data_IF_722306001072
#
_entry.id   IF_722306001072
#
_cell.length_a   1.000
_cell.length_b   1.000
_cell.length_c   1.000
_cell.angle_alpha   90.00
_cell.angle_beta   90.00
_cell.angle_gamma   90.00
#
_symmetry.space_group_name_H-M   'P 1'
#
loop_
_entity.id
_entity.type
_entity.pdbx_description
1 polymer ?
#
# COMPACT_ATOMS: atom_id res chain seq x y z
N UNK A 1 1.67 47.10 -64.38
CA UNK A 1 0.77 46.46 -63.33
C UNK A 1 0.95 44.82 -63.33
N UNK A 2 2.47 44.51 -62.53
CA UNK A 2 2.80 42.74 -62.87
C UNK A 2 3.59 42.46 -61.74
N UNK A 3 3.75 43.10 -60.57
CA UNK A 3 5.03 42.29 -59.71
C UNK A 3 4.11 42.56 -58.20
N UNK A 4 3.04 42.60 -57.84
CA UNK A 4 2.85 42.33 -56.80
C UNK A 4 1.87 41.05 -56.49
N UNK A 5 2.14 39.93 -56.79
CA UNK A 5 1.34 38.57 -56.93
C UNK A 5 2.49 37.61 -56.18
N UNK A 6 3.95 38.06 -56.90
CA UNK A 6 4.75 36.97 -55.89
C UNK A 6 5.06 37.00 -54.95
N UNK A 7 5.21 37.84 -53.85
CA UNK A 7 5.39 38.25 -53.07
C UNK A 7 4.25 37.84 -52.06
N UNK A 8 3.93 37.67 -51.79
CA UNK A 8 2.14 37.04 -51.25
C UNK A 8 2.09 35.35 -50.69
N UNK A 9 2.75 34.76 -52.17
CA UNK A 9 2.93 33.44 -52.16
C UNK A 9 4.00 32.64 -51.04
N UNK A 10 5.16 33.68 -50.91
CA UNK A 10 6.26 33.19 -50.54
C UNK A 10 6.31 33.56 -49.07
N UNK A 11 5.60 35.08 -48.61
CA UNK A 11 5.03 34.85 -46.95
C UNK A 11 4.59 33.81 -46.57
N UNK A 12 3.50 33.28 -47.45
CA UNK A 12 2.54 32.51 -46.59
C UNK A 12 3.35 31.09 -46.62
N UNK A 13 4.13 30.58 -47.64
CA UNK A 13 5.40 29.34 -47.90
C UNK A 13 6.02 29.79 -46.19
N UNK A 14 6.41 30.59 -45.98
CA UNK A 14 7.21 30.61 -44.96
C UNK A 14 6.47 30.96 -43.89
N UNK A 15 5.48 31.20 -43.55
CA UNK A 15 4.80 30.87 -42.21
C UNK A 15 4.56 29.48 -41.91
N UNK A 16 3.99 28.75 -43.10
CA UNK A 16 3.69 27.50 -43.24
C UNK A 16 4.89 26.68 -42.17
N UNK A 17 5.86 26.90 -43.42
CA UNK A 17 7.14 26.29 -42.38
C UNK A 17 7.56 26.63 -41.09
N UNK A 18 7.24 27.89 -40.64
CA UNK A 18 7.84 27.82 -39.15
C UNK A 18 6.68 27.41 -38.08
N UNK A 19 5.15 27.77 -38.63
CA UNK A 19 4.87 26.41 -38.15
C UNK A 19 4.82 25.22 -37.49
N UNK A 20 5.57 24.51 -38.81
CA UNK A 20 4.92 23.46 -38.63
C UNK A 20 6.87 23.01 -38.14
N UNK A 21 7.71 23.63 -37.82
CA UNK A 21 9.12 23.83 -36.73
C UNK A 21 8.62 23.89 -35.75
N UNK A 22 7.79 24.60 -35.35
CA UNK A 22 7.29 25.32 -33.64
C UNK A 22 6.59 23.46 -33.09
N UNK A 23 5.90 23.07 -33.99
CA UNK A 23 4.96 21.92 -33.42
C UNK A 23 5.76 21.00 -33.00
N UNK A 24 7.11 20.52 -33.91
CA UNK A 24 7.89 19.24 -33.67
C UNK A 24 8.93 19.04 -32.39
N UNK A 25 9.13 20.65 -32.07
CA UNK A 25 9.64 20.94 -30.85
C UNK A 25 9.00 20.52 -29.73
N UNK A 26 7.78 20.53 -29.88
CA UNK A 26 6.99 20.14 -28.86
C UNK A 26 6.59 18.64 -28.32
N UNK A 27 7.36 17.83 -28.91
CA UNK A 27 7.58 16.47 -28.32
C UNK A 27 8.45 16.66 -27.08
N UNK A 28 8.40 16.79 -26.22
CA UNK A 28 9.06 17.09 -24.45
C UNK A 28 9.42 15.66 -24.45
N UNK A 29 10.58 15.16 -24.87
CA UNK A 29 11.45 14.16 -24.45
C UNK A 29 11.37 14.04 -22.84
N UNK A 30 10.51 13.40 -22.27
CA UNK A 30 10.08 12.97 -20.96
C UNK A 30 11.43 12.61 -20.25
N UNK A 31 12.10 13.74 -19.34
CA UNK A 31 13.48 13.48 -18.79
C UNK A 31 13.21 12.55 -17.89
N UNK A 32 14.47 11.71 -18.22
CA UNK A 32 14.48 10.17 -17.26
C UNK A 32 14.86 10.49 -15.98
N UNK A 33 14.54 9.90 -15.12
CA UNK A 33 14.83 10.29 -13.44
C UNK A 33 16.55 9.75 -14.04
N UNK A 34 16.93 10.22 -12.48
CA UNK A 34 18.75 10.33 -12.62
C UNK A 34 18.73 10.23 -10.89
N UNK A 35 19.52 8.71 -10.93
CA UNK A 35 20.02 8.44 -9.19
C UNK A 35 20.38 9.16 -8.76
N UNK A 36 20.97 10.42 -9.54
CA UNK A 36 21.90 11.69 -8.63
C UNK A 36 21.32 12.93 -8.58
N UNK A 37 20.49 12.69 -9.23
CA UNK A 37 19.23 13.97 -8.92
C UNK A 37 18.42 13.92 -7.57
N UNK A 38 18.49 15.07 -6.77
CA UNK A 38 16.99 15.30 -5.45
C UNK A 38 15.78 15.13 -6.30
N UNK A 39 15.40 14.21 -5.49
CA UNK A 39 13.31 14.46 -5.70
C UNK A 39 12.67 14.38 -5.00
N UNK A 40 11.63 15.61 -4.43
CA UNK A 40 10.71 15.35 -3.77
C UNK A 40 9.82 14.81 -4.06
N UNK A 41 9.19 13.91 -2.98
CA UNK A 41 8.51 12.48 -3.10
C UNK A 41 6.95 13.38 -2.60
N UNK A 42 5.87 13.20 -2.93
CA UNK A 42 4.65 13.60 -2.66
C UNK A 42 3.34 12.58 -3.53
N UNK A 43 2.68 11.77 -2.39
CA UNK A 43 1.26 11.44 -2.63
C UNK A 43 0.75 12.93 -3.60
N UNK A 44 -0.25 12.73 -4.72
CA UNK A 44 -0.88 13.98 -5.36
C UNK A 44 -1.94 13.04 -6.16
N UNK A 45 -3.55 13.16 -5.09
CA UNK A 45 -4.48 12.22 -5.38
C UNK A 45 -5.10 12.87 -6.85
N UNK A 46 -5.12 13.87 -7.36
CA UNK A 46 -5.31 14.52 -8.41
C UNK A 46 -5.20 13.39 -9.76
N UNK A 47 -4.05 12.70 -9.80
CA UNK A 47 -3.53 11.68 -10.58
C UNK A 47 -3.94 10.47 -10.30
N UNK A 48 -4.82 10.47 -9.28
CA UNK A 48 -5.35 9.11 -8.86
C UNK A 48 -6.88 8.64 -9.98
N UNK A 49 -6.75 9.43 -11.18
CA UNK A 49 -8.08 9.21 -12.04
C UNK A 49 -8.07 7.40 -12.75
N UNK A 50 -8.76 7.16 -12.02
CA UNK A 50 -8.81 5.72 -12.30
C UNK A 50 -8.18 4.68 -12.20
N UNK A 51 -7.17 4.90 -11.32
CA UNK A 51 -6.24 3.95 -11.12
C UNK A 51 -6.13 2.77 -10.34
N UNK A 52 -5.96 1.66 -10.99
CA UNK A 52 -6.46 0.45 -10.37
C UNK A 52 -5.47 0.14 -10.01
N UNK A 53 -5.62 -1.43 -8.70
CA UNK A 53 -4.60 -2.01 -8.32
C UNK A 53 -4.96 -3.50 -7.84
N UNK A 54 -4.09 -4.57 -8.68
CA UNK A 54 -4.38 -5.88 -7.94
C UNK A 54 -3.36 -6.26 -6.34
N UNK A 55 -3.95 -6.66 -5.54
CA UNK A 55 -3.00 -7.10 -4.09
C UNK A 55 -3.31 -8.14 -3.74
N UNK A 56 -2.34 -8.79 -3.57
CA UNK A 56 -2.38 -10.23 -3.17
C UNK A 56 -1.46 -10.14 -1.53
N UNK A 57 -2.46 -10.68 -0.98
CA UNK A 57 -2.27 -10.59 0.75
C UNK A 57 -2.09 -12.48 0.60
N UNK A 58 -0.96 -12.47 1.67
CA UNK A 58 -1.24 -13.96 1.98
C UNK A 58 -0.39 -14.07 3.71
N UNK A 59 -1.29 -14.73 4.49
CA UNK A 59 -0.70 -14.64 5.66
C UNK A 59 -0.70 -16.00 6.05
N UNK A 60 0.49 -16.61 6.90
CA UNK A 60 0.82 -18.11 7.28
C UNK A 60 1.33 -17.87 8.55
N UNK A 61 0.09 -18.89 9.52
CA UNK A 61 -0.15 -18.45 11.14
C UNK A 61 0.22 -20.29 11.45
N UNK A 62 1.24 -20.65 12.31
CA UNK A 62 2.28 -21.59 13.07
C UNK A 62 1.64 -21.76 14.28
N UNK A 63 1.11 -22.77 14.78
CA UNK A 63 0.45 -22.36 16.34
C UNK A 63 1.08 -23.78 16.47
N UNK A 64 1.09 -23.66 17.83
CA UNK A 64 1.78 -25.56 18.66
C UNK A 64 0.68 -25.21 19.77
N UNK A 65 -0.66 -26.09 20.00
CA UNK A 65 -1.52 -26.17 21.06
C UNK A 65 -1.68 -27.88 21.34
N UNK A 66 -1.19 -27.58 22.61
CA UNK A 66 -1.19 -29.00 23.22
C UNK A 66 -0.41 -30.02 22.64
N UNK A 67 0.94 -29.62 21.84
CA UNK A 67 1.34 -30.82 21.37
C UNK A 67 1.10 -30.75 20.16
N UNK A 68 0.23 -30.67 19.32
CA UNK A 68 -0.40 -30.84 17.54
C UNK A 68 -0.32 -29.45 17.53
N UNK A 69 0.56 -29.52 15.85
CA UNK A 69 1.28 -28.27 15.22
C UNK A 69 -0.32 -28.13 14.39
N UNK A 70 -0.80 -26.81 14.69
CA UNK A 70 -1.91 -26.23 13.41
C UNK A 70 -1.57 -25.23 13.02
N UNK A 71 -1.87 -25.42 10.92
CA UNK A 71 -1.45 -24.66 10.98
C UNK A 71 -2.38 -23.71 10.21
N UNK A 72 -2.80 -22.40 9.43
CA UNK A 72 -3.15 -21.80 8.70
C UNK A 72 -2.99 -21.24 8.06
N UNK A 73 -3.28 -21.29 6.34
CA UNK A 73 -3.12 -19.78 5.58
C UNK A 73 -3.98 -19.29 5.22
N UNK A 74 -4.30 -17.90 5.16
CA UNK A 74 -5.07 -17.39 4.67
C UNK A 74 -4.79 -16.23 3.54
N UNK A 75 -5.52 -16.49 2.61
CA UNK A 75 -5.16 -15.57 0.96
C UNK A 75 -6.40 -15.12 0.34
N UNK A 76 -6.28 -13.24 0.78
CA UNK A 76 -6.83 -12.24 0.05
C UNK A 76 -6.18 -11.93 -1.54
N UNK A 77 -7.43 -12.00 -2.75
CA UNK A 77 -6.72 -11.71 -3.84
C UNK A 77 -7.92 -10.15 -3.87
N UNK A 78 -7.63 -8.74 -4.58
CA UNK A 78 -8.13 -7.98 -4.06
C UNK A 78 -7.75 -7.40 -5.74
N UNK A 79 -8.90 -6.22 -5.87
CA UNK A 79 -8.99 -5.47 -7.28
C UNK A 79 -9.47 -4.53 -6.87
N UNK A 80 -8.77 -2.97 -6.43
CA UNK A 80 -9.46 -2.03 -5.74
C UNK A 80 -9.15 -0.67 -6.77
N UNK A 81 -9.80 0.09 -7.15
CA UNK A 81 -9.85 1.39 -7.41
C UNK A 81 -9.89 2.68 -7.39
N UNK A 82 -8.67 3.29 -7.24
CA UNK A 82 -8.52 4.88 -6.37
C UNK A 82 -8.74 6.09 -7.36
N UNK A 83 -10.25 6.53 -6.68
CA UNK A 83 -10.05 8.08 -7.73
C UNK A 83 -9.78 9.20 -7.01
N UNK A 84 -8.97 9.86 -7.05
CA UNK A 84 -8.67 11.41 -6.62
C UNK A 84 -10.15 12.43 -6.35
N UNK A 85 -10.62 12.56 -5.18
CA UNK A 85 -11.69 13.78 -5.10
C UNK A 85 -10.99 14.99 -4.97
N UNK A 86 -11.56 16.19 -5.25
CA UNK A 86 -11.05 17.24 -4.93
C UNK A 86 -10.85 17.54 -2.95
N UNK A 87 -9.93 17.96 -2.42
CA UNK A 87 -9.75 18.33 -1.34
C UNK A 87 -9.47 19.67 -0.82
N UNK A 88 -10.16 20.48 0.18
CA UNK A 88 -9.94 21.35 0.34
C UNK A 88 -8.36 22.31 1.39
N UNK A 89 -8.12 20.90 1.61
CA UNK A 89 -6.98 21.14 2.59
C UNK A 89 -5.42 21.21 1.46
N UNK A 90 -4.87 21.76 1.41
CA UNK A 90 -3.36 22.16 0.76
C UNK A 90 -2.64 20.95 1.11
N UNK A 91 -2.42 20.32 2.07
CA UNK A 91 -1.61 19.32 2.46
C UNK A 91 -2.23 17.97 2.84
N UNK A 92 -3.67 17.94 2.31
CA UNK A 92 -4.42 16.46 2.41
C UNK A 92 -5.41 16.23 1.02
N UNK A 93 -4.82 15.07 0.71
CA UNK A 93 -5.66 14.49 -0.46
C UNK A 93 -6.98 13.47 -0.38
N UNK A 94 -7.96 13.57 -0.56
CA UNK A 94 -8.90 13.06 -0.23
C UNK A 94 -8.99 11.81 -1.62
N UNK A 95 -9.27 10.21 -1.17
CA UNK A 95 -9.62 9.47 -2.26
C UNK A 95 -10.44 8.48 -1.90
N UNK A 96 -11.22 7.97 -2.81
CA UNK A 96 -12.18 7.30 -3.27
C UNK A 96 -11.89 5.84 -3.54
N UNK A 97 -11.90 4.96 -2.53
CA UNK A 97 -11.88 3.65 -3.24
C UNK A 97 -12.84 3.08 -3.19
N UNK A 98 -13.07 2.15 -4.63
CA UNK A 98 -13.76 1.13 -5.04
C UNK A 98 -13.35 -0.25 -4.85
N UNK A 99 -13.53 -1.21 -4.23
CA UNK A 99 -13.24 -2.69 -4.09
C UNK A 99 -13.86 -3.54 -5.24
N UNK A 100 -13.41 -3.48 -6.33
CA UNK A 100 -13.75 -4.14 -7.32
C UNK A 100 -14.14 -5.45 -7.22
N UNK A 101 -13.43 -6.13 -6.48
CA UNK A 101 -13.78 -7.46 -6.71
C UNK A 101 -12.20 -8.19 -5.40
N UNK A 102 -13.03 -8.96 -4.33
CA UNK A 102 -12.23 -9.58 -3.85
C UNK A 102 -12.38 -11.24 -3.88
N UNK A 103 -11.55 -12.05 -3.30
CA UNK A 103 -11.76 -13.65 -3.66
C UNK A 103 -10.52 -13.91 -2.09
N UNK A 104 -11.12 -14.36 -0.93
CA UNK A 104 -10.61 -14.57 0.39
C UNK A 104 -10.91 -15.94 0.41
N UNK A 105 -9.76 -16.49 1.20
CA UNK A 105 -9.92 -18.35 1.54
C UNK A 105 -8.90 -18.11 3.05
N UNK A 106 -9.33 -19.33 3.42
CA UNK A 106 -8.69 -19.62 4.35
C UNK A 106 -8.09 -21.41 4.13
N UNK A 107 -6.41 -21.78 4.08
CA UNK A 107 -6.12 -23.46 3.61
C UNK A 107 -5.63 -23.87 5.27
N UNK A 108 -6.10 -24.83 5.84
CA UNK A 108 -6.31 -25.50 6.63
C UNK A 108 -5.50 -27.05 6.39
N UNK A 109 -5.11 -27.54 7.12
CA UNK A 109 -4.60 -29.34 7.23
C UNK A 109 -6.18 -30.01 7.11
N UNK A 110 -7.19 -29.54 7.27
CA UNK A 110 -8.48 -29.75 7.14
C UNK A 110 -9.45 -29.60 5.71
N UNK A 111 -8.83 -28.95 4.71
CA UNK A 111 -9.29 -28.48 3.74
C UNK A 111 -9.00 -26.86 4.08
N UNK A 112 -9.98 -26.28 2.57
CA UNK A 112 -9.95 -25.27 2.11
C UNK A 112 -11.44 -24.29 2.90
N UNK A 113 -11.95 -23.61 3.20
CA UNK A 113 -12.61 -22.40 3.14
C UNK A 113 -12.60 -21.08 2.38
N UNK A 114 -13.49 -21.21 1.60
CA UNK A 114 -14.13 -19.27 0.94
C UNK A 114 -14.43 -18.72 1.99
N UNK A 115 -14.35 -17.35 1.93
CA UNK A 115 -15.53 -16.58 2.70
C UNK A 115 -16.08 -15.90 1.59
N UNK A 116 -17.27 -15.28 2.38
CA UNK A 116 -18.51 -14.78 1.51
C UNK A 116 -18.02 -13.30 1.41
N UNK A 117 -17.85 -12.72 0.37
CA UNK A 117 -17.28 -11.11 0.22
C UNK A 117 -18.02 -10.56 -0.89
N UNK A 118 -19.52 -11.43 -1.16
CA UNK A 118 -20.97 -10.17 -1.90
C UNK A 118 -20.94 -8.71 -1.06
N UNK A 119 -20.97 -8.94 -0.02
CA UNK A 119 -21.47 -7.86 0.59
C UNK A 119 -20.42 -6.34 1.00
N UNK A 120 -19.18 -6.71 0.32
CA UNK A 120 -17.80 -6.04 0.41
C UNK A 120 -18.00 -5.39 -0.97
N UNK A 121 -18.19 -6.76 -2.43
CA UNK A 121 -17.95 -6.53 -3.57
C UNK A 121 -18.18 -4.99 -4.21
N UNK A 122 -17.78 -4.34 -4.72
CA UNK A 122 -18.48 -3.12 -5.65
C UNK A 122 -18.61 -1.50 -4.31
N UNK A 123 -18.69 -2.58 -3.56
CA UNK A 123 -18.82 -1.17 -2.14
C UNK A 123 -17.35 -0.46 -2.64
N UNK A 124 -17.52 1.25 -2.25
CA UNK A 124 -16.26 2.15 -1.91
C UNK A 124 -16.45 2.58 -0.31
N UNK A 125 -15.61 3.34 -0.17
CA UNK A 125 -15.65 4.14 1.13
C UNK A 125 -14.43 5.62 0.86
N UNK A 126 -13.78 6.34 1.72
CA UNK A 126 -13.51 7.28 1.19
C UNK A 126 -12.15 7.70 2.07
N UNK A 127 -11.01 7.75 2.05
CA UNK A 127 -9.81 7.91 2.62
C UNK A 127 -8.94 9.40 2.40
N UNK A 128 -8.33 9.80 3.43
CA UNK A 128 -7.93 11.16 3.19
C UNK A 128 -5.90 10.38 3.46
N UNK A 129 -4.87 11.11 2.74
CA UNK A 129 -4.11 10.94 2.64
C UNK A 129 -3.01 12.24 2.73
N UNK A 130 -1.98 12.36 3.93
CA UNK A 130 -0.78 13.45 3.66
C UNK A 130 -0.31 13.18 2.33
N UNK A 131 0.20 14.53 2.29
CA UNK A 131 1.17 14.76 1.23
C UNK A 131 2.29 13.59 1.24
N UNK A 132 2.89 13.39 2.67
CA UNK A 132 4.05 12.16 2.50
C UNK A 132 3.54 11.00 3.01
N UNK A 133 2.36 10.41 3.00
CA UNK A 133 1.49 9.27 3.60
C UNK A 133 1.62 8.86 5.41
N UNK A 134 2.08 9.71 5.49
CA UNK A 134 2.56 9.86 7.78
C UNK A 134 1.32 9.66 8.07
N UNK A 135 0.27 10.19 7.44
CA UNK A 135 -1.36 10.60 7.81
C UNK A 135 -2.35 10.14 7.32
N UNK A 136 -3.21 8.89 7.66
CA UNK A 136 -4.05 8.33 6.64
C UNK A 136 -5.21 8.32 7.71
N UNK A 137 -6.79 8.80 7.14
CA UNK A 137 -7.67 9.07 8.20
C UNK A 137 -8.86 8.46 6.94
N UNK A 138 -10.17 8.03 7.94
CA UNK A 138 -10.88 7.67 7.32
C UNK A 138 -12.43 8.67 7.95
N UNK A 139 -13.06 9.78 7.04
CA UNK A 139 -13.66 10.68 7.23
C UNK A 139 -14.71 10.48 7.59
N UNK A 140 -15.61 9.09 7.22
CA UNK A 140 -16.58 7.98 7.66
C UNK A 140 -15.89 6.93 8.17
N UNK A 141 -15.62 6.28 9.33
CA UNK A 141 -15.12 5.51 9.92
C UNK A 141 -16.22 4.32 9.75
N UNK A 142 -17.53 4.51 9.72
CA UNK A 142 -18.45 3.64 9.52
C UNK A 142 -18.43 3.19 8.49
N UNK A 143 -17.97 3.37 7.19
CA UNK A 143 -17.94 2.99 5.63
C UNK A 143 -16.65 2.18 5.92
N UNK A 144 -15.80 2.18 6.69
CA UNK A 144 -15.10 0.98 6.43
C UNK A 144 -15.56 -0.66 6.45
N UNK A 145 -14.76 -1.34 5.17
CA UNK A 145 -15.17 -2.40 4.68
C UNK A 145 -14.74 -3.46 5.81
N UNK A 146 -15.13 -4.19 6.38
CA UNK A 146 -14.63 -5.59 7.14
C UNK A 146 -15.49 -6.43 6.86
N UNK A 147 -14.61 -7.61 6.74
CA UNK A 147 -14.88 -9.14 5.85
C UNK A 147 -14.98 -9.95 7.07
N UNK A 148 -16.32 -10.39 7.40
CA UNK A 148 -16.42 -11.80 8.29
C UNK A 148 -15.86 -12.82 8.16
N UNK A 149 -15.05 -13.50 8.56
CA UNK A 149 -14.32 -14.59 8.19
C UNK A 149 -14.76 -15.52 9.81
N UNK A 150 -15.47 -15.06 10.46
CA UNK A 150 -16.22 -16.21 11.26
C UNK A 150 -15.40 -16.21 12.52
N UNK A 151 -15.53 -16.67 13.83
CA UNK A 151 -15.39 -16.79 15.06
C UNK A 151 -13.60 -17.66 14.79
N UNK A 152 -13.74 -18.75 14.08
CA UNK A 152 -12.92 -19.83 13.74
C UNK A 152 -11.72 -19.19 13.29
N UNK A 153 -12.08 -18.43 12.39
CA UNK A 153 -11.43 -17.69 11.22
C UNK A 153 -10.55 -16.27 12.09
N UNK A 154 -10.40 -15.51 12.67
CA UNK A 154 -10.42 -14.07 13.71
C UNK A 154 -11.63 -13.44 13.69
N UNK A 155 -12.68 -13.69 13.60
CA UNK A 155 -13.64 -12.90 13.01
C UNK A 155 -13.40 -11.74 12.18
N UNK A 156 -13.93 -10.34 12.72
CA UNK A 156 -13.92 -9.54 11.38
C UNK A 156 -12.45 -8.56 11.11
N UNK A 157 -12.14 -8.62 9.78
CA UNK A 157 -10.83 -8.35 8.81
C UNK A 157 -11.65 -6.96 8.62
N UNK A 158 -10.99 -6.13 9.16
CA UNK A 158 -10.89 -4.25 8.32
C UNK A 158 -9.90 -4.20 7.25
N UNK A 159 -10.57 -3.92 6.29
CA UNK A 159 -9.61 -3.97 5.11
C UNK A 159 -8.65 -2.39 4.93
N UNK A 160 -8.51 -1.79 5.80
CA UNK A 160 -7.62 -0.83 6.06
C UNK A 160 -6.14 -1.33 5.93
N UNK A 161 -5.85 -1.87 7.08
CA UNK A 161 -4.55 -2.83 6.98
C UNK A 161 -4.03 -2.78 5.69
N UNK A 162 -4.58 -3.74 4.69
CA UNK A 162 -4.13 -3.95 2.91
C UNK A 162 -3.91 -2.32 2.54
N UNK A 163 -4.63 -1.37 2.50
CA UNK A 163 -4.46 0.04 2.12
C UNK A 163 -3.06 0.79 2.48
N UNK A 164 -2.68 0.32 3.87
CA UNK A 164 -1.64 0.68 4.33
C UNK A 164 -0.23 0.50 4.05
N UNK A 165 -0.21 -0.25 3.18
CA UNK A 165 0.97 -1.25 2.04
C UNK A 165 1.24 -0.37 0.96
N UNK A 166 -0.30 0.40 0.47
CA UNK A 166 -0.11 1.30 -0.75
C UNK A 166 0.60 2.66 -0.73
N UNK A 167 0.51 3.17 0.55
CA UNK A 167 1.16 4.43 1.18
C UNK A 167 2.51 4.24 1.88
N UNK A 168 3.42 3.68 2.02
CA UNK A 168 5.12 4.09 2.54
C UNK A 168 5.20 5.46 3.29
N UNK A 169 5.52 5.70 4.12
CA UNK A 169 5.68 6.75 4.33
C UNK A 169 7.11 7.63 3.63
N UNK A 170 6.92 8.63 2.90
CA UNK A 170 7.63 9.52 1.37
C UNK A 170 8.41 10.33 2.81
N UNK A 171 9.96 10.89 2.84
CA UNK A 171 10.40 11.45 3.13
C UNK A 171 9.85 13.20 3.16
N UNK A 172 10.43 13.87 4.54
CA UNK A 172 9.79 15.09 4.08
C UNK A 172 10.29 15.81 2.87
N UNK A 173 12.11 15.74 3.12
CA UNK A 173 13.06 16.45 2.34
C UNK A 173 13.30 15.87 1.11
N UNK A 174 13.61 16.40 0.19
CA UNK A 174 14.00 15.74 -1.30
C UNK A 174 15.00 14.61 -0.63
N UNK A 175 14.90 13.77 -1.57
CA UNK A 175 16.18 12.79 -1.47
C UNK A 175 16.78 12.78 -2.93
N UNK A 176 18.16 11.85 -3.01
CA UNK A 176 18.85 11.38 -3.85
C UNK A 176 19.63 9.48 -3.85
N UNK A 177 19.79 9.34 -4.73
CA UNK A 177 20.24 8.02 -4.72
C UNK A 177 21.05 7.63 -3.59
N UNK A 178 21.23 6.57 -3.27
CA UNK A 178 21.38 6.05 -1.96
C UNK A 178 21.03 6.88 -0.42
N UNK A 179 20.53 7.65 -0.52
CA UNK A 179 20.24 8.43 0.90
C UNK A 179 19.04 7.64 1.79
N UNK A 180 19.24 7.74 2.73
CA UNK A 180 18.40 6.88 3.84
C UNK A 180 17.65 7.88 4.45
N UNK A 181 16.30 7.10 5.00
CA UNK A 181 15.27 7.85 5.99
C UNK A 181 14.76 6.50 6.75
N UNK A 182 14.08 7.27 8.06
CA UNK A 182 13.42 6.38 8.72
C UNK A 182 12.59 7.15 9.10
N UNK A 183 11.18 6.25 9.67
CA UNK A 183 9.83 6.29 10.15
C UNK A 183 9.80 5.22 11.56
N UNK A 184 9.26 5.95 12.13
CA UNK A 184 7.75 5.08 13.23
C UNK A 184 6.47 5.58 13.02
N UNK A 185 6.34 3.99 12.73
CA UNK A 185 4.52 4.27 12.30
C UNK A 185 4.09 2.99 13.58
N UNK A 186 2.80 3.34 14.18
CA UNK A 186 1.73 2.24 14.28
C UNK A 186 0.69 1.44 14.05
N UNK A 187 0.92 0.31 14.17
CA UNK A 187 -0.03 -0.87 13.58
C UNK A 187 -0.70 -1.36 14.14
N UNK A 188 -1.83 -2.16 14.22
CA UNK A 188 -2.74 -3.01 14.82
C UNK A 188 -2.26 -4.05 14.01
N UNK A 189 -1.81 -5.41 14.82
CA UNK A 189 -1.32 -6.84 14.63
C UNK A 189 -2.76 -7.54 14.12
N UNK A 190 -2.73 -8.01 12.85
CA UNK A 190 -4.18 -8.71 12.02
C UNK A 190 -4.97 -9.42 12.41
N UNK A 191 -4.32 -10.11 13.97
CA UNK A 191 -4.80 -11.33 14.04
C UNK A 191 -5.52 -11.57 15.64
N UNK A 192 -7.26 -12.26 15.58
CA UNK A 192 -7.52 -12.63 16.44
C UNK A 192 -8.13 -11.43 17.48
N UNK A 193 -9.08 -12.16 18.26
CA UNK A 193 -9.28 -10.61 19.56
C UNK A 193 -8.17 -9.88 20.01
N UNK A 194 -6.59 -10.84 20.20
CA UNK A 194 -5.81 -9.69 20.67
C UNK A 194 -5.27 -9.08 19.57
N UNK A 195 -5.82 -7.91 19.57
CA UNK A 195 -4.71 -6.45 18.41
C UNK A 195 -4.21 -5.83 18.97
N UNK A 196 -2.58 -6.24 19.15
CA UNK A 196 -1.96 -5.24 20.45
C UNK A 196 -1.18 -4.21 19.09
N UNK A 197 -1.25 -2.90 19.68
CA UNK A 197 -1.03 -1.59 19.03
C UNK A 197 0.94 -2.21 18.77
N UNK A 198 0.94 -2.52 17.77
CA UNK A 198 2.75 -2.50 17.60
C UNK A 198 3.33 -0.88 17.07
N UNK A 199 4.30 -0.50 17.44
CA UNK A 199 5.05 0.55 17.13
C UNK A 199 6.31 -0.09 16.28
N UNK A 200 6.36 0.36 14.99
CA UNK A 200 7.37 -0.52 14.05
C UNK A 200 8.10 0.67 13.69
N UNK A 201 9.62 0.46 13.84
CA UNK A 201 10.57 1.20 13.25
C UNK A 201 10.85 0.74 11.69
N UNK A 202 11.22 1.40 10.69
CA UNK A 202 11.12 1.28 9.76
C UNK A 202 12.30 2.03 8.75
N UNK A 203 13.67 1.54 7.96
CA UNK A 203 14.37 2.28 7.52
C UNK A 203 14.59 2.27 6.14
N UNK A 204 14.19 2.88 5.21
CA UNK A 204 14.47 3.21 3.54
C UNK A 204 15.40 3.87 2.92
N UNK A 205 15.82 2.92 1.82
CA UNK A 205 16.76 3.09 1.12
C UNK A 205 16.63 3.53 -0.32
N UNK A 206 16.72 5.17 -0.82
CA UNK A 206 16.67 4.97 -1.60
C UNK A 206 17.34 4.20 -3.07
N UNK A 207 17.34 2.99 -3.70
CA UNK A 207 18.45 2.51 -4.34
C UNK A 207 19.00 2.52 -5.57
N UNK A 208 17.89 2.66 -6.87
CA UNK A 208 17.90 2.56 -8.28
C UNK A 208 16.48 3.19 -8.51
N UNK A 209 16.92 3.51 -10.21
CA UNK A 209 16.18 3.85 -11.17
C UNK A 209 15.05 3.03 -11.78
N UNK A 210 13.77 2.79 -11.66
CA UNK A 210 13.70 1.22 -12.71
C UNK A 210 12.17 1.84 -13.53
N UNK A 211 11.91 1.44 -14.93
CA UNK A 211 10.64 2.33 -15.24
C UNK A 211 9.93 0.03 -14.75
N UNK A 212 8.42 0.71 -14.43
CA UNK A 212 7.88 0.04 -14.02
C UNK A 212 6.21 0.20 -14.68
N UNK A 213 5.80 -0.82 -15.25
CA UNK A 213 3.89 -0.46 -15.43
C UNK A 213 4.25 0.57 -16.57
N UNK A 214 5.33 1.06 -17.15
CA UNK A 214 5.49 2.46 -17.92
C UNK A 214 6.00 3.82 -17.17
N UNK A 215 5.57 3.64 -16.26
CA UNK A 215 6.12 4.47 -15.21
C UNK A 215 7.76 4.80 -15.24
N UNK A 216 8.23 5.80 -14.91
CA UNK A 216 9.80 6.14 -14.33
C UNK A 216 9.79 6.30 -13.10
N UNK A 217 10.17 4.98 -11.73
CA UNK A 217 9.89 4.96 -10.59
C UNK A 217 11.34 5.50 -9.98
N UNK A 218 11.09 5.95 -8.64
CA UNK A 218 12.40 5.36 -7.84
C UNK A 218 11.84 4.40 -7.49
N UNK A 219 12.77 3.21 -6.88
CA UNK A 219 13.32 1.93 -6.16
C UNK A 219 13.81 2.21 -4.49
N UNK A 220 12.76 1.73 -4.18
CA UNK A 220 13.11 1.80 -2.47
C UNK A 220 13.04 0.57 -2.03
N UNK A 221 13.86 0.01 -1.31
CA UNK A 221 14.39 -1.22 -0.31
C UNK A 221 14.51 -0.54 0.91
N UNK A 222 13.22 -1.15 2.09
CA UNK A 222 13.12 -1.13 3.69
C UNK A 222 13.72 -2.03 4.12
N UNK A 223 13.94 -1.71 5.41
CA UNK A 223 13.48 -3.24 6.44
C UNK A 223 12.61 -2.04 7.68
N UNK A 224 12.24 -3.75 8.36
CA UNK A 224 11.25 -2.79 9.29
C UNK A 224 11.33 -3.99 10.67
N UNK A 225 11.58 -3.60 11.88
CA UNK A 225 11.39 -4.35 12.83
C UNK A 225 10.23 -3.42 14.21
N UNK A 226 9.93 -4.68 15.17
CA UNK A 226 9.14 -4.52 16.12
C UNK A 226 9.24 -5.04 17.36
N UNK A 227 9.29 -4.72 18.33
CA UNK A 227 8.15 -5.68 19.95
C UNK A 227 7.22 -4.97 19.57
N UNK A 228 6.42 -6.65 19.90
CA UNK A 228 5.00 -6.70 20.14
C UNK A 228 5.11 -7.11 21.30
N UNK A 229 3.69 -6.31 21.88
CA UNK A 229 3.31 -6.43 23.32
C UNK A 229 1.89 -5.82 23.59
N UNK A 230 0.89 -7.50 24.02
CA UNK A 230 -0.24 -6.99 23.67
C UNK A 230 -1.15 -7.83 24.78
N UNK A 231 -2.01 -7.11 24.94
CA UNK A 231 -3.05 -7.64 26.47
C UNK A 231 -4.72 -7.60 26.26
N UNK A 232 -5.25 -8.50 26.41
CA UNK A 232 -6.79 -8.32 26.00
C UNK A 232 -7.57 -9.37 26.97
N UNK A 233 -8.53 -8.92 27.96
CA UNK A 233 -9.75 -10.08 28.50
C UNK A 233 -10.61 -10.38 27.87
N UNK A 234 -10.59 -11.81 27.64
CA UNK A 234 -11.80 -12.34 26.54
C UNK A 234 -12.32 -13.71 27.48
N UNK A 235 -13.35 -14.01 27.45
CA UNK A 235 -14.42 -14.77 28.36
C UNK A 235 -13.87 -14.83 30.13
N UNK A 236 -13.59 -14.12 30.27
CA UNK A 236 -12.72 -13.96 31.69
C UNK A 236 -11.37 -14.20 32.36
N UNK A 237 -11.00 -14.58 31.06
CA UNK A 237 -9.12 -15.19 31.32
C UNK A 237 -8.40 -13.75 30.51
N UNK A 238 -7.59 -13.25 30.64
CA UNK A 238 -6.77 -12.28 30.71
C UNK A 238 -5.27 -13.25 29.43
N UNK A 239 -5.52 -12.73 28.24
CA UNK A 239 -4.23 -13.23 26.99
C UNK A 239 -3.58 -12.13 26.88
N UNK A 240 -2.62 -12.19 26.88
CA UNK A 240 -0.97 -11.84 26.53
C UNK A 240 -0.63 -12.39 25.65
N UNK A 241 0.01 -11.37 24.47
CA UNK A 241 1.09 -11.72 23.72
C UNK A 241 2.38 -11.04 23.70
N UNK A 242 3.33 -11.82 23.14
CA UNK A 242 4.76 -11.04 24.02
C UNK A 242 5.56 -11.74 22.74
N UNK A 243 6.43 -10.73 21.77
CA UNK A 243 6.71 -11.29 20.49
C UNK A 243 7.60 -10.23 19.67
N UNK A 244 8.08 -10.74 18.65
CA UNK A 244 8.66 -9.50 18.10
C UNK A 244 8.64 -9.80 16.42
N UNK A 245 8.76 -8.71 15.46
CA UNK A 245 8.38 -8.51 14.09
C UNK A 245 9.38 -7.94 13.20
N UNK A 246 10.16 -8.78 12.22
CA UNK A 246 10.82 -8.20 11.19
C UNK A 246 10.39 -8.45 10.37
N UNK A 247 10.44 -7.57 9.18
CA UNK A 247 10.15 -7.37 7.68
C UNK A 247 11.19 -6.82 6.50
N UNK A 248 10.74 -6.90 5.49
CA UNK A 248 11.52 -6.28 4.26
C UNK A 248 10.07 -6.21 3.19
N UNK A 249 10.73 -4.43 2.55
CA UNK A 249 9.40 -4.37 1.49
C UNK A 249 10.91 -3.52 0.41
N UNK A 250 10.01 -3.44 -0.94
CA UNK A 250 10.67 -3.06 -1.95
C UNK A 250 9.28 -2.05 -2.25
N UNK A 251 9.28 -1.06 -2.71
CA UNK A 251 8.37 -0.31 -3.54
C UNK A 251 8.62 0.55 -4.23
N UNK A 252 8.19 0.93 -5.45
CA UNK A 252 8.36 1.85 -6.18
C UNK A 252 7.28 3.24 -7.00
N UNK A 253 7.99 4.27 -6.50
CA UNK A 253 6.78 5.17 -6.78
C UNK A 253 7.31 6.27 -7.84
N UNK A 254 6.36 6.35 -8.91
CA UNK A 254 5.96 7.69 -10.10
C UNK A 254 6.42 8.65 -9.50
N UNK A 255 7.32 9.10 -9.29
CA UNK A 255 8.11 10.51 -8.94
C UNK A 255 6.63 11.48 -9.58
N UNK A 256 6.64 11.61 -10.96
CA UNK A 256 5.78 12.76 -11.78
C UNK A 256 4.34 12.32 -11.56
N UNK A 257 4.14 11.20 -11.08
CA UNK A 257 2.59 11.07 -10.94
C UNK A 257 2.04 11.05 -9.44
N UNK A 258 3.19 11.05 -8.97
CA UNK A 258 2.84 11.41 -7.38
C UNK A 258 2.36 10.08 -6.57
N UNK A 259 2.05 8.43 -6.80
CA UNK A 259 2.19 7.28 -6.21
C UNK A 259 2.81 6.31 -6.55
N UNK A 260 2.55 5.36 -6.01
CA UNK A 260 3.59 3.80 -5.48
C UNK A 260 2.87 2.71 -6.29
N UNK A 261 3.18 2.53 -7.70
CA UNK A 261 3.20 1.41 -9.00
C UNK A 261 3.32 0.11 -8.11
N UNK A 262 4.50 -0.14 -7.47
CA UNK A 262 4.36 -1.78 -7.10
C UNK A 262 5.19 -1.41 -5.40
N UNK A 263 4.51 -2.70 -4.52
CA UNK A 263 5.01 -2.68 -3.41
C UNK A 263 4.76 -4.22 -3.72
N UNK A 264 6.24 -4.61 -2.65
CA UNK A 264 6.29 -6.22 -2.03
C UNK A 264 7.08 -6.23 -1.12
N UNK A 265 6.11 -7.00 0.24
CA UNK A 265 6.35 -6.91 1.21
C UNK A 265 6.50 -8.47 1.90
N UNK A 266 7.52 -8.81 2.59
CA UNK A 266 7.45 -9.74 3.64
C UNK A 266 7.77 -9.78 5.16
N UNK A 267 7.01 -10.23 5.84
CA UNK A 267 7.05 -9.52 7.47
C UNK A 267 7.51 -11.84 8.09
N UNK A 268 8.17 -11.22 9.29
CA UNK A 268 7.54 -12.39 10.40
C UNK A 268 7.83 -11.83 11.40
N UNK A 269 6.56 -12.58 12.13
CA UNK A 269 6.58 -12.20 13.96
C UNK A 269 6.85 -13.74 14.00
N UNK A 270 7.20 -13.79 15.62
CA UNK A 270 7.54 -14.73 16.55
C UNK A 270 7.12 -14.56 17.78
N UNK A 271 6.22 -15.40 18.49
CA UNK A 271 6.24 -14.64 19.67
C UNK A 271 5.41 -15.98 20.85
N UNK A 272 5.02 -15.51 22.13
CA UNK A 272 4.02 -16.77 22.64
C UNK A 272 2.49 -16.09 23.21
N UNK A 273 2.01 -16.84 22.98
CA UNK A 273 0.65 -15.85 23.60
C UNK A 273 0.17 -17.06 24.62
N UNK A 274 -0.13 -16.32 25.94
CA UNK A 274 -0.08 -17.13 27.41
C UNK A 274 -1.40 -16.47 27.96
N UNK A 275 -2.35 -17.47 28.33
CA UNK A 275 -3.64 -17.40 28.58
C UNK A 275 -3.67 -17.47 30.37
N UNK A 276 -4.16 -16.42 31.31
CA UNK A 276 -4.34 -16.41 32.97
C UNK A 276 -5.51 -16.85 33.44
N UNK A 277 -5.71 -17.98 34.62
CA UNK A 277 -6.66 -18.33 34.71
C UNK A 277 -6.79 -19.67 35.58
N UNK A 278 -7.99 -20.43 35.78
CA UNK A 278 -7.86 -21.93 36.35
C UNK A 278 -6.57 -22.78 35.38
N UNK A 279 -6.56 -22.67 34.25
CA UNK A 279 -6.25 -23.23 33.39
C UNK A 279 -5.21 -22.50 32.37
N UNK A 280 -3.69 -22.23 32.99
CA UNK A 280 -3.01 -21.40 31.77
C UNK A 280 -2.51 -21.90 30.61
N UNK A 281 -2.48 -21.55 29.70
CA UNK A 281 -1.93 -21.49 28.36
C UNK A 281 -0.58 -20.56 27.53
N UNK A 282 0.29 -21.60 27.08
CA UNK A 282 1.24 -21.16 26.75
C UNK A 282 1.33 -21.58 25.01
N UNK A 283 1.43 -20.62 24.05
CA UNK A 283 0.76 -21.12 22.80
C UNK A 283 1.81 -20.46 21.99
N UNK A 284 3.19 -20.78 21.76
CA UNK A 284 3.84 -20.74 21.01
C UNK A 284 3.46 -20.19 19.04
N UNK A 285 3.61 -19.16 18.68
CA UNK A 285 3.16 -18.77 17.31
C UNK A 285 4.31 -18.00 16.72
N UNK A 286 4.16 -18.09 15.49
CA UNK A 286 4.71 -17.67 14.59
C UNK A 286 3.63 -17.29 13.08
N UNK A 287 3.91 -16.35 12.60
CA UNK A 287 3.27 -15.61 11.18
C UNK A 287 4.23 -15.20 10.24
N UNK A 288 3.77 -15.28 9.19
CA UNK A 288 4.43 -15.13 7.78
C UNK A 288 3.43 -14.09 6.71
N UNK A 289 4.10 -13.04 7.19
CA UNK A 289 2.69 -12.01 5.77
C UNK A 289 4.10 -11.62 4.94
N UNK A 290 2.88 -12.33 3.70
CA UNK A 290 3.51 -11.40 2.13
C UNK A 290 2.64 -10.73 1.44
N UNK A 291 3.12 -9.62 0.64
CA UNK A 291 2.04 -8.59 0.48
C UNK A 291 2.14 -7.68 -1.08
N UNK A 292 1.66 -8.12 -2.14
CA UNK A 292 2.30 -8.00 -3.23
C UNK A 292 1.25 -6.94 -4.08
N UNK A 293 1.24 -5.88 -4.32
CA UNK A 293 0.67 -4.75 -4.79
C UNK A 293 1.42 -3.93 -5.94
N UNK A 294 0.59 -4.42 -7.23
CA UNK A 294 0.59 -3.51 -8.54
C UNK A 294 -0.66 -3.09 -9.06
N UNK A 295 -0.11 -2.10 -10.12
CA UNK A 295 -0.84 -1.23 -10.65
C UNK A 295 -1.61 -1.95 -11.92
N UNK A 296 -2.65 -1.96 -12.19
CA UNK A 296 -3.04 -2.51 -13.41
C UNK A 296 -4.01 -1.70 -14.44
N UNK A 297 -3.75 -2.18 -16.16
CA UNK A 297 -4.44 -1.43 -16.78
C UNK A 297 -5.82 -1.88 -16.97
#
# INVERSE_FOLDING_TARGET
MKKEKTHKRDLIAVSVLVGIIVMITACGSSEKLDFNKEYKLEYRSYKYKDLKYKAVYKLKTFMEMQGQPMNAERVFDFIYLFSGKESKSENSHLLSITLENIDAKMITSLGQQKFDTRHIKGKSFDMMISATGSKLSYPRPDQLLCLDMGAMAGGELNLEFILKYNFPELPDSPVKGGEIWQETFQRTQIEGSLQPLVNINAVHQYVDVEKVDGYDCLKVESTHEAEIEGSEEQMGMNWTYVGKLEGSSKWYFAVKEGFVVKVSTKEKSKGIIKSTGDNPMEVPIQQEISVDIITIK
#
